data_IF_531891750757
#
_entry.id   IF_531891750757
#
_cell.length_a   1.000
_cell.length_b   1.000
_cell.length_c   1.000
_cell.angle_alpha   90.00
_cell.angle_beta   90.00
_cell.angle_gamma   90.00
#
_symmetry.space_group_name_H-M   'P 1'
#
loop_
_entity.id
_entity.type
_entity.pdbx_description
1 polymer ?
#
# COMPACT_ATOMS: atom_id res chain seq x y z
N UNK A 1 19.46 -5.75 2.56
CA UNK A 1 18.34 -6.32 2.87
C UNK A 1 17.99 -7.85 2.91
N UNK A 2 17.05 -7.96 3.32
CA UNK A 2 17.31 -9.62 3.52
C UNK A 2 15.65 -9.68 2.76
N UNK A 3 15.84 -11.17 2.45
CA UNK A 3 14.32 -11.27 1.46
C UNK A 3 13.73 -12.64 1.98
N UNK A 4 12.88 -12.52 2.95
CA UNK A 4 12.68 -14.15 3.44
C UNK A 4 11.08 -14.91 2.36
N UNK A 5 11.34 -15.43 1.80
CA UNK A 5 10.37 -16.69 0.99
C UNK A 5 9.50 -17.19 2.44
N UNK A 6 8.01 -17.35 1.82
CA UNK A 6 6.81 -18.02 2.58
C UNK A 6 6.66 -18.81 1.64
N UNK A 7 6.10 -19.51 2.39
CA UNK A 7 5.55 -20.69 0.76
C UNK A 7 4.33 -21.44 1.79
N UNK A 8 3.20 -21.31 1.58
CA UNK A 8 1.87 -21.74 1.95
C UNK A 8 1.01 -22.64 0.71
N UNK A 9 0.41 -23.05 1.29
CA UNK A 9 -0.62 -23.93 0.29
C UNK A 9 -1.13 -23.76 -0.87
N UNK A 10 -1.83 -21.65 -0.72
CA UNK A 10 -2.79 -21.40 -1.43
C UNK A 10 -1.63 -19.66 -2.09
N UNK A 11 -0.44 -19.45 -1.47
CA UNK A 11 0.23 -18.68 -2.86
C UNK A 11 1.58 -18.78 -1.80
N UNK A 12 2.29 -18.66 -2.73
CA UNK A 12 4.08 -18.15 -1.77
C UNK A 12 4.28 -16.33 -2.26
N UNK A 13 4.62 -16.29 -1.27
CA UNK A 13 5.12 -14.55 -1.57
C UNK A 13 6.52 -14.35 -0.38
N UNK A 14 6.85 -13.31 -0.38
CA UNK A 14 8.32 -12.76 0.17
C UNK A 14 8.25 -11.79 1.08
N UNK A 15 8.69 -11.95 1.89
CA UNK A 15 8.61 -9.98 2.94
C UNK A 15 10.47 -10.03 2.61
N UNK A 16 10.46 -8.58 2.06
CA UNK A 16 11.29 -7.92 2.05
C UNK A 16 11.86 -6.88 3.71
N UNK A 17 12.51 -7.30 4.69
CA UNK A 17 13.72 -6.19 5.19
C UNK A 17 14.68 -5.57 5.44
N UNK A 18 14.74 -4.56 5.63
CA UNK A 18 15.93 -3.68 5.30
C UNK A 18 15.76 -2.22 5.66
N UNK A 19 16.72 -1.72 5.62
CA UNK A 19 16.97 -0.22 6.22
C UNK A 19 16.60 0.40 4.93
N UNK A 20 15.48 1.58 5.16
CA UNK A 20 15.03 2.47 3.95
C UNK A 20 15.02 2.17 3.12
N UNK A 21 13.91 0.42 3.08
CA UNK A 21 13.62 0.04 1.86
C UNK A 21 13.00 0.44 1.20
N UNK A 22 12.01 1.34 2.07
CA UNK A 22 11.18 2.16 0.69
C UNK A 22 11.30 2.80 -0.84
N UNK A 23 13.01 3.28 -0.50
CA UNK A 23 14.38 3.31 -1.60
C UNK A 23 14.28 2.58 -2.70
N UNK A 24 13.73 1.34 -2.31
CA UNK A 24 13.79 0.13 -3.16
C UNK A 24 12.54 -0.52 -4.05
N UNK A 25 11.41 0.04 -3.89
CA UNK A 25 9.85 0.37 -3.42
C UNK A 25 9.90 -0.16 -5.15
N UNK A 26 10.51 0.51 -6.16
CA UNK A 26 10.23 0.65 -7.64
C UNK A 26 10.88 -0.89 -8.25
N UNK A 27 12.55 -0.89 -7.60
CA UNK A 27 13.22 -2.56 -7.52
C UNK A 27 12.43 -3.90 -7.56
N UNK A 28 12.04 -3.45 -6.32
CA UNK A 28 10.90 -4.51 -5.68
C UNK A 28 9.98 -5.27 -6.54
N UNK A 29 9.06 -3.65 -7.08
CA UNK A 29 7.82 -3.94 -7.79
C UNK A 29 8.24 -4.91 -9.12
N UNK A 30 9.47 -4.20 -9.78
CA UNK A 30 9.54 -4.67 -10.88
C UNK A 30 10.47 -5.77 -10.50
N UNK A 31 10.87 -6.48 -9.90
CA UNK A 31 11.59 -7.76 -9.60
C UNK A 31 10.60 -9.00 -9.12
N UNK A 32 9.31 -8.53 -8.96
CA UNK A 32 8.01 -9.03 -8.48
C UNK A 32 6.95 -8.89 -9.71
N UNK A 33 7.69 -8.53 -10.87
CA UNK A 33 6.37 -8.33 -11.70
C UNK A 33 5.63 -7.91 -11.38
N UNK A 34 4.90 -6.78 -10.48
CA UNK A 34 3.85 -6.24 -10.05
C UNK A 34 3.58 -4.97 -11.19
N UNK A 35 2.49 -5.13 -12.04
CA UNK A 35 2.16 -3.96 -13.18
C UNK A 35 0.52 -3.64 -12.23
N UNK A 36 0.78 -2.37 -12.41
CA UNK A 36 -0.73 -1.47 -12.23
C UNK A 36 -0.63 -0.21 -12.93
N UNK A 37 -2.53 0.20 -13.10
CA UNK A 37 -2.30 1.26 -13.16
C UNK A 37 -3.03 2.10 -12.19
N UNK A 38 -3.28 1.81 -11.57
CA UNK A 38 -4.32 2.36 -10.97
C UNK A 38 -3.22 2.19 -9.34
N UNK A 39 -3.41 3.05 -7.72
CA UNK A 39 -3.11 2.50 -6.81
C UNK A 39 -3.56 3.60 -5.61
N UNK A 40 -3.95 2.72 -4.75
CA UNK A 40 -4.87 3.20 -3.59
C UNK A 40 -3.83 3.08 -2.14
N UNK A 41 -3.47 4.36 -2.03
CA UNK A 41 -2.01 4.63 -0.94
C UNK A 41 -3.28 5.24 0.62
N UNK A 42 -3.37 3.96 1.43
CA UNK A 42 -4.20 3.48 2.83
C UNK A 42 -3.48 4.30 3.95
N UNK A 43 -3.38 5.58 4.83
CA UNK A 43 -2.00 5.61 5.55
C UNK A 43 -2.55 5.97 6.53
N UNK A 44 -2.32 5.66 7.68
CA UNK A 44 -2.58 5.58 9.24
C UNK A 44 -2.07 7.60 9.07
N UNK A 45 -3.13 8.02 9.68
CA UNK A 45 -2.47 9.82 9.55
C UNK A 45 -1.55 10.21 10.51
N UNK A 46 -1.09 9.61 11.26
CA UNK A 46 -0.19 9.53 12.20
C UNK A 46 1.46 9.43 11.86
N UNK A 47 1.22 9.15 10.62
CA UNK A 47 2.96 8.73 9.92
C UNK A 47 3.03 10.26 9.33
N UNK A 48 4.33 10.58 9.45
CA UNK A 48 4.64 12.03 9.23
C UNK A 48 4.44 12.56 7.87
N UNK A 49 4.32 13.55 7.74
CA UNK A 49 4.03 14.25 6.33
C UNK A 49 4.90 13.99 5.29
N UNK A 50 5.87 14.15 5.37
CA UNK A 50 7.36 14.00 4.73
C UNK A 50 7.66 12.44 4.38
N UNK A 51 7.05 11.81 5.53
CA UNK A 51 7.48 10.31 5.03
C UNK A 51 6.14 9.74 3.59
N UNK A 52 4.96 10.22 4.30
CA UNK A 52 3.87 10.39 3.45
C UNK A 52 4.38 10.50 1.61
N UNK A 53 4.84 11.95 1.33
CA UNK A 53 5.29 12.30 0.31
C UNK A 53 6.24 11.28 -0.23
N UNK A 54 7.21 11.06 0.55
CA UNK A 54 8.26 10.14 0.05
C UNK A 54 7.61 8.96 -0.85
N UNK A 55 6.88 7.93 -0.02
CA UNK A 55 6.31 6.85 -0.68
C UNK A 55 5.62 7.39 -1.47
N UNK A 56 4.97 8.74 -2.30
CA UNK A 56 4.02 8.62 -3.21
C UNK A 56 4.94 9.31 -4.16
N UNK A 57 5.92 9.76 -3.81
CA UNK A 57 6.78 9.63 -5.16
C UNK A 57 7.30 8.35 -5.71
N UNK A 58 7.29 7.52 -4.98
CA UNK A 58 8.15 6.20 -5.53
C UNK A 58 7.02 5.51 -6.49
N UNK A 59 5.65 5.43 -6.18
CA UNK A 59 4.90 4.70 -6.41
C UNK A 59 4.64 5.93 -8.38
N UNK A 60 4.85 4.77 -9.11
CA UNK A 60 4.96 5.41 -10.64
C UNK A 60 3.29 4.73 -11.08
N UNK A 61 2.29 5.07 -11.71
CA UNK A 61 1.23 4.98 -11.98
C UNK A 61 0.16 6.09 -12.73
N UNK A 62 -0.69 5.46 -13.58
CA UNK A 62 -1.56 6.40 -13.70
C UNK A 62 -2.61 7.15 -13.13
N UNK A 63 -2.92 6.84 -11.94
CA UNK A 63 -3.57 7.35 -11.18
C UNK A 63 -3.28 6.62 -9.88
N UNK A 64 -3.03 8.03 -8.49
CA UNK A 64 -2.63 7.54 -7.68
C UNK A 64 -3.75 8.15 -6.58
N UNK A 65 -4.67 7.51 -5.32
CA UNK A 65 -5.25 8.00 -4.29
C UNK A 65 -4.66 7.98 -3.25
N UNK A 66 -4.85 8.68 -2.10
CA UNK A 66 -4.32 8.24 -1.06
C UNK A 66 -5.63 8.90 0.08
N UNK A 67 -5.47 7.77 0.44
CA UNK A 67 -7.06 7.66 1.82
C UNK A 67 -6.00 7.49 2.88
N UNK A 68 -6.79 8.61 4.11
CA UNK A 68 -6.07 8.87 5.08
C UNK A 68 -6.94 8.36 6.35
N UNK A 69 -6.23 7.48 7.36
CA UNK A 69 -7.38 6.77 8.28
C UNK A 69 -6.89 7.88 9.96
N UNK A 70 -7.53 7.29 10.69
CA UNK A 70 -6.89 7.75 11.87
C UNK A 70 -7.22 6.32 12.74
N UNK A 71 -6.10 5.85 13.54
CA UNK A 71 -6.03 4.44 14.13
C UNK A 71 -6.03 4.65 15.08
N UNK A 72 -6.43 5.57 15.88
CA UNK A 72 -6.90 5.89 17.32
C UNK A 72 -8.23 6.01 17.16
N UNK A 73 -9.25 6.35 16.28
CA UNK A 73 -10.85 6.03 16.12
C UNK A 73 -11.18 4.74 16.07
N UNK A 74 -11.59 3.87 17.44
CA UNK A 74 -11.93 2.91 17.24
C UNK A 74 -13.36 2.52 16.31
N UNK A 75 -14.20 3.11 16.71
CA UNK A 75 -15.66 3.20 16.28
C UNK A 75 -15.70 3.37 14.96
N UNK A 76 -14.51 3.68 13.85
CA UNK A 76 -15.02 4.06 12.53
C UNK A 76 -14.49 3.00 11.64
N UNK A 77 -13.97 1.54 12.05
CA UNK A 77 -13.39 0.44 11.58
C UNK A 77 -14.24 0.57 10.08
N UNK A 78 -15.64 -0.07 10.57
CA UNK A 78 -16.58 -0.22 9.14
C UNK A 78 -17.06 0.94 8.33
N UNK A 79 -16.79 2.33 8.59
CA UNK A 79 -16.90 3.24 8.02
C UNK A 79 -15.50 3.59 6.93
N UNK A 80 -14.53 3.02 7.41
CA UNK A 80 -13.28 3.39 6.82
C UNK A 80 -13.18 2.41 6.19
N UNK A 81 -13.62 0.65 5.64
CA UNK A 81 -13.95 0.41 4.93
C UNK A 81 -15.10 0.49 3.92
N UNK A 82 -16.21 0.80 4.26
CA UNK A 82 -16.71 1.31 2.74
C UNK A 82 -16.63 2.71 2.66
N UNK A 83 -15.57 3.54 3.28
CA UNK A 83 -15.13 4.26 2.19
C UNK A 83 -14.20 3.84 0.87
N UNK A 84 -13.32 3.14 1.65
CA UNK A 84 -12.40 2.40 0.84
C UNK A 84 -12.97 1.89 -0.53
N UNK A 85 -14.41 1.06 -0.13
CA UNK A 85 -14.66 0.35 -1.13
C UNK A 85 -15.30 1.72 -2.20
N UNK A 86 -15.94 2.29 -1.92
CA UNK A 86 -16.26 3.77 -2.66
C UNK A 86 -15.24 3.98 -3.65
N UNK A 87 -14.40 4.30 -2.97
CA UNK A 87 -12.95 4.94 -3.60
C UNK A 87 -12.85 3.93 -4.52
N UNK A 88 -12.81 2.38 -4.45
CA UNK A 88 -12.50 1.66 -5.74
C UNK A 88 -13.59 1.72 -6.84
N UNK A 89 -14.52 1.63 -5.78
CA UNK A 89 -15.73 1.61 -6.98
C UNK A 89 -15.77 3.08 -8.25
N UNK A 90 -15.87 3.60 -7.53
CA UNK A 90 -15.85 4.97 -8.38
C UNK A 90 -14.54 5.10 -9.00
N UNK A 91 -13.72 4.98 -8.97
CA UNK A 91 -12.53 4.55 -9.37
C UNK A 91 -11.98 3.52 -10.71
N UNK A 92 -12.81 2.87 -11.00
CA UNK A 92 -12.98 1.36 -11.27
C UNK A 92 -11.54 1.11 -11.53
N UNK A 93 -11.09 0.29 -10.27
CA UNK A 93 -10.24 0.08 -9.83
C UNK A 93 -10.78 -1.63 -10.49
N UNK A 94 -9.37 -2.33 -10.75
CA UNK A 94 -9.20 -3.63 -11.68
C UNK A 94 -8.66 -4.18 -10.43
N UNK A 95 -9.04 -6.00 -10.87
CA UNK A 95 -8.49 -6.92 -9.91
C UNK A 95 -6.80 -6.75 -9.83
N UNK A 96 -5.91 -6.16 -11.04
CA UNK A 96 -4.37 -6.27 -11.02
C UNK A 96 -3.94 -4.35 -10.48
N UNK A 97 -5.30 -3.85 -10.03
CA UNK A 97 -4.96 -2.36 -9.54
C UNK A 97 -4.27 -2.73 -8.13
N UNK A 98 -3.21 -1.82 -7.43
CA UNK A 98 -2.46 -1.98 -6.27
C UNK A 98 -3.23 -1.04 -5.17
N UNK A 99 -3.55 -1.85 -4.71
CA UNK A 99 -3.47 -1.19 -2.90
C UNK A 99 -2.29 -1.11 -1.63
N UNK A 100 -1.99 -0.36 -1.32
CA UNK A 100 -0.75 0.11 -0.78
C UNK A 100 -1.03 0.65 0.52
N UNK A 101 -1.01 -0.78 1.60
CA UNK A 101 -1.19 0.04 3.28
C UNK A 101 0.21 0.53 3.85
N UNK A 102 0.03 1.69 5.04
CA UNK A 102 0.98 1.78 4.67
C UNK A 102 0.83 2.38 6.90
N UNK A 103 1.36 1.89 7.49
CA UNK A 103 1.18 1.53 9.12
C UNK A 103 2.16 1.07 9.86
N UNK A 104 1.57 1.72 11.14
CA UNK A 104 3.06 1.83 12.24
C UNK A 104 3.09 0.65 13.23
N UNK A 105 2.32 -0.75 12.58
CA UNK A 105 2.50 -2.17 13.21
C UNK A 105 1.07 -2.36 13.68
N UNK A 106 -0.25 -1.38 13.91
CA UNK A 106 -0.93 -1.52 14.47
C UNK A 106 -2.43 -2.05 13.57
#
# INVERSE_FOLDING_TARGET
MKILPINTKSKNYKIYIGHNIIDKFNFIIKKERINFKKSLLIVDKNISKNFIKKINSKINCEKKITFLFNSSERNKNLTYINTILEILFKNNFARNDMIICLGGGI
#
